data_IF_272521329099
#
_entry.id   IF_272521329099
#
_cell.length_a   1.000
_cell.length_b   1.000
_cell.length_c   1.000
_cell.angle_alpha   90.00
_cell.angle_beta   90.00
_cell.angle_gamma   90.00
#
_symmetry.space_group_name_H-M   'P 1'
#
loop_
_entity.id
_entity.type
_entity.pdbx_description
1 polymer ?
#
# COMPACT_ATOMS: atom_id res chain seq x y z
N UNK A 1 -18.44 -28.47 19.72
CA UNK A 1 -18.02 -27.28 18.65
C UNK A 1 -18.30 -25.68 19.34
N UNK A 2 -17.34 -24.90 19.54
CA UNK A 2 -17.62 -23.44 20.42
C UNK A 2 -17.42 -22.38 19.03
N UNK A 3 -18.22 -22.03 18.22
CA UNK A 3 -18.40 -21.29 17.68
C UNK A 3 -18.58 -19.82 18.02
N UNK A 4 -17.60 -19.44 18.20
CA UNK A 4 -16.94 -17.98 18.93
C UNK A 4 -17.82 -17.06 18.01
N UNK A 5 -18.34 -16.53 18.56
CA UNK A 5 -19.30 -15.24 17.77
C UNK A 5 -17.66 -14.71 17.24
N UNK A 6 -17.58 -13.84 16.29
CA UNK A 6 -17.14 -12.91 15.55
C UNK A 6 -17.11 -11.81 16.31
N UNK A 7 -16.39 -10.97 16.81
CA UNK A 7 -16.37 -9.75 18.06
C UNK A 7 -16.60 -9.38 16.29
N UNK A 8 -17.87 -8.22 17.04
CA UNK A 8 -18.01 -7.03 15.71
C UNK A 8 -17.39 -6.05 15.86
N UNK A 9 -15.99 -6.22 15.06
CA UNK A 9 -15.46 -5.21 14.79
C UNK A 9 -16.20 -3.81 14.25
N UNK A 10 -15.83 -2.55 15.57
CA UNK A 10 -16.11 -1.21 14.85
C UNK A 10 -16.02 -1.05 13.55
N UNK A 11 -16.73 -0.31 13.27
CA UNK A 11 -16.64 0.10 11.86
C UNK A 11 -15.78 0.95 11.80
N UNK A 12 -14.75 1.32 10.38
CA UNK A 12 -13.62 2.23 10.05
C UNK A 12 -14.69 3.52 9.40
N UNK A 13 -14.38 4.54 10.28
CA UNK A 13 -15.50 5.88 9.65
C UNK A 13 -14.83 7.24 9.10
N UNK A 14 -14.56 7.63 7.87
CA UNK A 14 -13.61 8.66 7.38
C UNK A 14 -14.86 9.52 7.12
N UNK A 15 -14.16 10.97 8.36
CA UNK A 15 -14.97 11.93 8.06
C UNK A 15 -14.63 13.41 6.98
N UNK A 16 -15.64 14.23 6.38
CA UNK A 16 -15.42 14.99 5.28
C UNK A 16 -14.48 15.70 5.81
N UNK A 17 -13.71 16.25 7.67
CA UNK A 17 -13.22 17.04 7.77
C UNK A 17 -11.36 16.45 7.30
N UNK A 18 -11.25 15.17 7.46
CA UNK A 18 -9.98 14.13 7.07
C UNK A 18 -9.85 14.43 5.44
N UNK A 19 -11.16 14.05 4.89
CA UNK A 19 -10.81 14.38 3.53
C UNK A 19 -10.46 15.46 2.65
N UNK A 20 -11.28 16.68 3.34
CA UNK A 20 -10.87 18.07 3.45
C UNK A 20 -9.32 18.11 3.39
N UNK A 21 -8.87 17.60 4.69
CA UNK A 21 -7.60 17.92 4.79
C UNK A 21 -6.61 17.15 4.26
N UNK A 22 -6.91 16.28 4.06
CA UNK A 22 -5.93 15.03 3.26
C UNK A 22 -5.75 16.02 1.60
N UNK A 23 -7.04 16.73 1.26
CA UNK A 23 -6.89 17.44 -0.49
C UNK A 23 -6.18 18.82 -0.59
N UNK A 24 -5.83 19.20 0.53
CA UNK A 24 -4.59 19.99 1.13
C UNK A 24 -3.58 19.68 1.34
N UNK A 25 -3.38 18.43 1.91
CA UNK A 25 -1.81 17.86 2.84
C UNK A 25 -0.40 17.80 1.60
N UNK A 26 0.57 17.65 2.43
CA UNK A 26 1.41 17.55 0.99
C UNK A 26 1.66 16.26 0.24
N UNK A 27 1.81 16.17 -1.16
CA UNK A 27 2.13 15.41 -2.11
C UNK A 27 2.41 14.32 -1.58
N UNK A 28 1.98 12.76 -1.66
CA UNK A 28 2.44 11.48 -0.89
C UNK A 28 1.81 11.37 0.49
N UNK A 29 0.76 12.62 1.08
CA UNK A 29 -0.18 11.97 2.05
C UNK A 29 -1.13 11.07 1.97
N UNK A 30 -1.31 10.53 3.30
CA UNK A 30 -1.99 9.22 3.64
C UNK A 30 -2.85 8.91 3.99
N UNK A 31 -4.49 8.61 4.16
CA UNK A 31 -5.65 8.82 5.25
C UNK A 31 -5.35 7.06 5.76
N UNK A 32 -4.94 7.18 7.22
CA UNK A 32 -4.28 5.78 7.49
C UNK A 32 -5.03 5.70 8.97
N UNK A 33 -6.01 4.39 8.80
CA UNK A 33 -6.20 3.83 9.54
C UNK A 33 -5.40 3.19 10.87
N UNK A 34 -5.88 3.37 12.03
CA UNK A 34 -5.13 2.93 13.46
C UNK A 34 -5.79 1.85 14.09
N UNK A 35 -5.42 0.80 14.17
CA UNK A 35 -6.26 -0.98 14.15
C UNK A 35 -6.49 -0.66 15.90
N UNK A 36 -5.67 -0.19 16.84
CA UNK A 36 -5.49 -0.24 17.90
C UNK A 36 -6.26 1.06 18.59
N UNK A 37 -6.69 1.82 18.40
CA UNK A 37 -7.05 3.13 18.63
C UNK A 37 -8.24 3.39 18.00
N UNK A 38 -8.89 2.49 16.93
CA UNK A 38 -9.93 2.70 15.67
C UNK A 38 -10.06 3.60 14.97
N UNK A 39 -9.01 4.46 15.25
CA UNK A 39 -8.89 6.02 14.46
C UNK A 39 -8.68 5.79 13.32
N UNK A 40 -9.05 6.94 12.29
CA UNK A 40 -8.55 7.69 11.15
C UNK A 40 -7.92 8.90 11.06
N UNK A 41 -6.45 8.66 10.29
CA UNK A 41 -5.23 9.85 10.55
C UNK A 41 -4.77 10.11 9.48
N UNK A 42 -3.95 11.26 9.17
CA UNK A 42 -3.53 11.58 7.74
C UNK A 42 -1.82 11.90 8.35
N UNK A 43 -1.36 10.71 7.81
CA UNK A 43 0.48 10.30 7.46
C UNK A 43 1.01 11.57 6.34
N UNK A 44 2.03 12.15 6.82
CA UNK A 44 2.77 12.60 5.44
C UNK A 44 3.61 11.58 5.29
N UNK A 45 4.37 12.07 3.59
CA UNK A 45 4.72 10.66 3.36
C UNK A 45 6.17 10.04 3.84
N UNK A 46 6.95 10.96 4.61
CA UNK A 46 7.96 10.13 5.43
C UNK A 46 7.64 9.63 6.99
N UNK A 47 6.07 9.81 6.99
CA UNK A 47 5.12 9.19 8.30
C UNK A 47 5.66 7.38 8.36
N UNK A 48 6.31 7.24 9.38
CA UNK A 48 6.84 5.52 9.76
C UNK A 48 5.54 4.94 10.11
N UNK A 49 5.00 4.12 8.78
CA UNK A 49 3.35 3.39 8.96
C UNK A 49 4.27 1.68 9.52
N UNK A 50 3.72 1.61 11.11
CA UNK A 50 3.42 0.65 11.55
C UNK A 50 2.77 -0.47 11.07
N UNK A 51 3.45 -1.88 11.40
CA UNK A 51 2.34 -3.20 11.12
C UNK A 51 0.65 -3.10 11.51
N UNK A 52 0.00 -2.28 12.33
CA UNK A 52 -1.43 -1.96 13.05
C UNK A 52 -1.72 -1.04 12.22
N UNK A 53 -1.54 -0.43 10.94
CA UNK A 53 -1.55 0.74 10.13
C UNK A 53 -2.42 0.30 8.90
N UNK A 54 -3.37 0.07 8.65
CA UNK A 54 -3.69 0.86 6.87
C UNK A 54 -4.04 1.59 6.49
N UNK A 55 -3.60 1.64 5.36
CA UNK A 55 -3.40 2.99 4.49
C UNK A 55 -5.16 2.62 3.77
N UNK A 56 -5.66 3.42 3.79
CA UNK A 56 -7.64 3.68 2.97
C UNK A 56 -7.10 4.47 2.38
N UNK A 57 -6.29 5.37 1.65
CA UNK A 57 -6.16 6.12 0.36
C UNK A 57 -4.91 7.07 0.08
N UNK A 58 -4.42 7.61 -0.54
CA UNK A 58 -3.20 8.70 -0.95
C UNK A 58 -4.07 9.78 -0.99
N UNK A 59 -3.49 10.87 -1.71
CA UNK A 59 -3.95 11.91 -1.96
C UNK A 59 -4.19 12.00 -3.55
N UNK A 60 -3.36 11.02 -4.16
CA UNK A 60 -3.82 10.85 -5.35
C UNK A 60 -4.58 9.89 -6.02
N UNK A 61 -4.72 9.07 -4.98
CA UNK A 61 -6.10 8.26 -4.96
C UNK A 61 -7.17 8.74 -4.66
N UNK A 62 -7.38 9.67 -4.09
CA UNK A 62 -8.57 10.83 -3.46
C UNK A 62 -8.90 11.38 -4.63
N UNK A 63 -7.52 12.21 -5.45
CA UNK A 63 -8.43 12.88 -6.38
C UNK A 63 -8.68 11.91 -8.21
N UNK A 64 -8.47 11.11 -7.92
CA UNK A 64 -8.81 9.71 -8.80
C UNK A 64 -9.89 9.87 -8.46
N UNK A 65 -10.55 8.98 -7.22
CA UNK A 65 -11.87 9.31 -7.01
C UNK A 65 -12.93 10.25 -7.47
N UNK A 66 -12.46 11.66 -6.86
CA UNK A 66 -13.43 12.48 -7.53
C UNK A 66 -13.43 12.71 -8.44
N UNK A 67 -11.97 12.66 -9.39
CA UNK A 67 -12.70 12.87 -10.95
C UNK A 67 -13.45 11.48 -11.58
N UNK A 68 -13.47 10.10 -11.23
CA UNK A 68 -13.97 9.57 -11.48
C UNK A 68 -15.75 9.68 -11.02
N UNK A 69 -15.75 10.31 -9.61
CA UNK A 69 -17.26 10.72 -9.21
C UNK A 69 -17.58 11.97 -10.54
N UNK A 70 -16.98 12.93 -10.51
CA UNK A 70 -17.35 13.78 -11.41
C UNK A 70 -17.45 13.51 -12.83
N UNK A 71 -16.70 12.49 -13.46
CA UNK A 71 -17.26 11.74 -14.87
C UNK A 71 -18.59 10.51 -14.99
N UNK A 72 -18.96 10.24 -13.76
CA UNK A 72 -20.05 9.71 -12.73
C UNK A 72 -21.55 10.66 -13.10
N UNK A 73 -21.01 12.16 -12.99
CA UNK A 73 -22.06 12.90 -12.61
C UNK A 73 -22.13 12.56 -11.23
N UNK A 74 -21.73 12.03 -10.62
CA UNK A 74 -22.05 12.25 -9.23
C UNK A 74 -21.70 13.28 -8.19
N UNK A 75 -21.71 13.78 -6.47
CA UNK A 75 -21.29 14.81 -6.17
C UNK A 75 -20.02 14.90 -5.42
N UNK A 76 -18.55 15.34 -5.44
CA UNK A 76 -18.19 15.30 -5.35
C UNK A 76 -16.95 15.90 -4.15
N UNK A 77 -18.07 16.34 -3.56
CA UNK A 77 -18.12 17.10 -2.04
C UNK A 77 -18.00 15.96 -0.63
N UNK A 78 -16.81 16.73 0.24
CA UNK A 78 -15.83 15.94 0.87
C UNK A 78 -16.94 15.07 1.86
N UNK A 79 -18.13 15.45 2.10
CA UNK A 79 -18.78 14.49 2.69
C UNK A 79 -19.47 13.26 1.98
N UNK A 80 -19.33 13.50 0.30
CA UNK A 80 -19.24 11.99 -0.22
C UNK A 80 -18.33 11.17 -0.59
N UNK A 81 -17.10 12.23 -0.62
CA UNK A 81 -16.00 10.85 -0.89
C UNK A 81 -15.80 10.20 0.47
N UNK A 82 -15.88 11.07 1.74
CA UNK A 82 -15.86 10.58 2.74
C UNK A 82 -16.62 9.23 3.06
N UNK A 83 -18.00 9.00 2.35
CA UNK A 83 -18.74 7.96 2.22
C UNK A 83 -18.00 6.79 1.57
N UNK A 84 -17.79 7.37 0.21
CA UNK A 84 -17.36 6.01 -0.54
C UNK A 84 -15.71 5.55 0.04
N UNK A 85 -14.90 6.48 0.91
CA UNK A 85 -13.76 5.83 1.48
C UNK A 85 -14.52 5.03 2.49
N UNK A 86 -15.33 5.42 3.09
CA UNK A 86 -15.56 5.13 4.55
C UNK A 86 -16.11 3.55 3.97
N UNK A 87 -16.99 3.54 2.42
CA UNK A 87 -17.39 1.87 2.22
C UNK A 87 -16.18 1.16 1.94
N UNK A 88 -14.86 1.66 1.15
CA UNK A 88 -13.87 0.77 0.83
C UNK A 88 -12.93 0.54 2.20
N UNK A 89 -12.59 1.35 3.01
CA UNK A 89 -12.32 1.05 3.96
C UNK A 89 -12.91 0.00 4.77
N UNK A 90 -14.19 0.11 4.93
CA UNK A 90 -14.96 -1.81 5.73
C UNK A 90 -15.08 -2.85 4.72
N UNK A 91 -15.16 -2.80 3.66
CA UNK A 91 -14.61 -4.16 2.55
C UNK A 91 -13.22 -4.51 3.12
N UNK A 92 -12.25 -3.45 2.79
CA UNK A 92 -10.99 -4.03 3.19
C UNK A 92 -10.65 -4.91 4.91
N UNK A 93 -11.71 -4.06 5.78
CA UNK A 93 -11.47 -4.81 7.22
C UNK A 93 -11.39 -6.36 7.13
N UNK A 94 -12.28 -6.44 6.43
CA UNK A 94 -12.41 -8.42 6.19
C UNK A 94 -10.74 -9.22 5.84
N UNK A 95 -10.51 -8.37 5.14
CA UNK A 95 -9.27 -8.82 4.73
C UNK A 95 -7.47 -8.39 5.42
N UNK A 96 -8.37 -7.53 6.15
CA UNK A 96 -6.94 -6.59 7.37
C UNK A 96 -6.39 -7.61 7.45
N UNK A 97 -6.93 -8.51 8.88
CA UNK A 97 -6.82 -9.92 9.41
C UNK A 97 -5.03 -10.29 8.74
N UNK A 98 -5.48 -10.63 7.37
CA UNK A 98 -4.50 -11.31 6.53
C UNK A 98 -3.61 -10.07 6.24
N UNK A 99 -3.28 -9.15 5.56
CA UNK A 99 -2.51 -8.35 4.90
C UNK A 99 -1.71 -7.86 6.37
N UNK A 100 -1.94 -7.45 7.11
CA UNK A 100 -1.76 -6.83 8.93
C UNK A 100 -0.51 -8.64 9.47
N UNK A 101 -1.27 -10.00 8.74
CA UNK A 101 -0.07 -10.92 9.10
C UNK A 101 1.51 -11.35 8.53
N UNK A 102 0.80 -10.45 6.82
CA UNK A 102 2.11 -10.32 5.83
C UNK A 102 2.90 -8.95 6.29
N UNK A 103 2.28 -8.12 6.51
CA UNK A 103 3.14 -6.91 7.14
C UNK A 103 4.28 -6.54 7.41
N UNK A 104 4.60 -7.49 8.75
CA UNK A 104 5.78 -7.54 8.65
C UNK A 104 7.32 -8.21 8.18
N UNK A 105 6.58 -8.73 6.89
CA UNK A 105 7.82 -8.96 5.37
C UNK A 105 7.97 -7.99 5.51
N UNK A 106 7.16 -6.47 5.29
CA UNK A 106 7.28 -5.47 4.20
C UNK A 106 7.88 -4.34 5.26
N UNK A 107 7.85 -4.94 5.90
CA UNK A 107 8.62 -3.91 7.29
C UNK A 107 10.01 -3.25 7.03
N UNK A 108 10.43 -4.30 6.98
CA UNK A 108 12.47 -3.91 6.78
C UNK A 108 12.18 -3.41 5.44
N UNK A 109 11.66 -3.66 4.55
CA UNK A 109 11.87 -2.98 3.18
C UNK A 109 11.22 -1.09 3.13
N UNK A 110 10.06 -1.19 3.49
CA UNK A 110 9.72 -0.05 3.99
C UNK A 110 10.90 0.81 4.45
N UNK A 111 11.42 0.38 5.99
CA UNK A 111 11.93 1.35 6.40
C UNK A 111 13.58 1.67 5.75
N UNK A 112 13.98 0.59 4.89
CA UNK A 112 14.89 0.99 3.58
C UNK A 112 14.82 1.99 2.84
N UNK A 113 13.22 1.93 2.66
CA UNK A 113 13.16 2.95 1.31
C UNK A 113 12.45 4.49 1.85
N UNK A 114 11.70 4.19 3.23
CA UNK A 114 12.16 5.59 3.49
C UNK A 114 13.26 6.37 3.80
N UNK A 115 14.24 5.93 4.30
CA UNK A 115 15.82 6.42 4.10
C UNK A 115 16.33 6.21 3.38
N UNK A 116 15.71 6.30 1.64
CA UNK A 116 16.13 7.09 0.80
C UNK A 116 15.17 7.91 -0.13
N UNK A 117 13.98 8.71 0.89
CA UNK A 117 12.54 9.24 0.52
C UNK A 117 11.94 8.83 -0.04
N UNK A 118 12.00 7.25 -0.27
CA UNK A 118 10.68 6.40 -1.37
C UNK A 118 9.78 5.39 0.19
N UNK A 119 8.18 6.40 -0.19
CA UNK A 119 6.96 6.25 0.80
C UNK A 119 6.41 4.97 0.12
N UNK A 120 5.32 4.19 0.93
CA UNK A 120 4.27 3.44 0.51
C UNK A 120 2.92 4.63 -0.31
N UNK A 121 2.81 4.61 -1.09
CA UNK A 121 2.09 5.55 -1.93
C UNK A 121 0.04 5.00 -2.37
N UNK A 122 -0.04 3.63 -1.98
CA UNK A 122 -1.31 3.12 -2.11
C UNK A 122 -1.32 2.00 -0.69
N UNK A 123 -2.54 1.80 -0.30
CA UNK A 123 -3.05 0.57 0.00
C UNK A 123 -2.38 -0.90 -0.09
N UNK A 124 -1.75 -1.28 1.18
CA UNK A 124 -1.49 -2.81 1.00
C UNK A 124 -2.25 -3.86 1.08
N UNK A 125 -2.45 -4.67 -0.19
CA UNK A 125 -3.27 -5.90 -1.18
C UNK A 125 -2.57 -6.90 -0.65
N UNK A 126 -3.32 -8.04 -0.06
CA UNK A 126 -3.24 -9.46 -0.44
C UNK A 126 -4.04 -9.58 -1.23
N UNK A 127 -3.54 -10.14 -2.40
CA UNK A 127 -4.19 -11.63 -3.26
C UNK A 127 -3.96 -12.74 -2.94
N UNK A 128 -5.53 -13.14 -2.35
CA UNK A 128 -5.59 -14.60 -2.56
C UNK A 128 -4.99 -15.04 -4.06
N UNK A 129 -5.23 -16.94 -3.57
CA UNK A 129 -4.35 -17.58 -4.38
C UNK A 129 -4.11 -17.16 -5.84
N UNK A 130 -2.92 -16.40 -6.06
CA UNK A 130 -2.82 -16.01 -7.33
C UNK A 130 -2.79 -17.17 -8.75
N UNK A 131 -3.27 -17.01 -9.89
CA UNK A 131 -3.23 -17.83 -11.00
C UNK A 131 -1.52 -17.62 -11.53
N UNK A 132 -0.91 -18.96 -11.45
CA UNK A 132 0.31 -18.53 -11.57
C UNK A 132 1.67 -18.93 -11.22
N UNK A 133 0.96 -19.23 -9.34
CA UNK A 133 2.06 -19.22 -8.17
C UNK A 133 2.10 -20.29 -8.15
N UNK A 134 3.09 -20.88 -7.90
CA UNK A 134 4.15 -22.41 -7.95
C UNK A 134 3.10 -23.01 -6.72
N UNK A 135 2.84 -22.55 -5.37
CA UNK A 135 2.81 -23.24 -4.43
C UNK A 135 0.94 -22.46 -3.76
N UNK A 136 0.52 -21.82 -4.56
CA UNK A 136 -0.62 -21.00 -4.04
C UNK A 136 -0.82 -20.05 -2.65
N UNK A 137 0.15 -19.88 -2.40
CA UNK A 137 0.63 -18.71 -1.08
C UNK A 137 0.18 -17.96 -1.26
N UNK A 138 0.02 -17.07 0.19
CA UNK A 138 -0.73 -15.63 0.33
C UNK A 138 0.74 -14.70 -0.31
N UNK A 139 0.46 -13.18 -0.94
CA UNK A 139 1.33 -12.89 -1.07
C UNK A 139 0.77 -11.44 -0.83
N UNK A 140 1.76 -10.49 -0.67
CA UNK A 140 1.56 -9.25 -0.40
C UNK A 140 2.11 -8.33 -1.00
N UNK A 141 1.26 -7.17 -1.68
CA UNK A 141 1.59 -6.05 -2.41
C UNK A 141 1.50 -5.18 -2.22
N UNK A 142 3.27 -4.11 -2.12
CA UNK A 142 2.78 -2.62 -2.01
C UNK A 142 3.20 -1.85 -2.84
N UNK A 143 2.96 -0.40 -3.10
CA UNK A 143 3.05 0.42 -4.14
C UNK A 143 3.83 1.21 -3.62
N UNK A 144 5.29 1.63 -3.92
CA UNK A 144 6.57 2.78 -3.60
C UNK A 144 6.22 4.12 -4.02
N UNK A 145 6.06 5.12 -3.86
CA UNK A 145 6.38 6.64 -4.61
C UNK A 145 7.83 7.21 -3.93
N UNK A 146 8.17 8.29 -4.86
CA UNK A 146 8.95 9.12 -4.20
C UNK A 146 8.26 10.51 -4.35
N UNK A 147 9.03 11.71 -3.60
CA UNK A 147 8.41 12.58 -3.41
C UNK A 147 7.39 13.58 -4.57
N UNK A 148 8.27 13.33 -5.66
CA UNK A 148 7.78 14.15 -7.24
C UNK A 148 5.93 13.11 -7.55
N UNK A 149 5.91 12.66 -6.84
CA UNK A 149 4.66 11.74 -7.48
C UNK A 149 4.85 10.87 -9.38
N UNK A 150 6.38 11.21 -9.68
CA UNK A 150 6.20 10.77 -11.01
C UNK A 150 6.66 9.31 -11.54
N UNK A 151 6.94 8.46 -10.29
CA UNK A 151 7.50 7.05 -10.47
C UNK A 151 6.60 6.36 -9.15
N UNK A 152 6.09 5.24 -9.77
CA UNK A 152 5.68 4.42 -9.09
C UNK A 152 6.23 2.77 -9.14
N UNK A 153 6.59 2.08 -8.08
CA UNK A 153 7.13 0.88 -8.27
C UNK A 153 6.29 -0.41 -7.06
N UNK A 154 5.40 -1.01 -7.63
CA UNK A 154 4.69 -2.16 -7.32
C UNK A 154 5.66 -3.35 -6.82
N UNK A 155 5.25 -3.36 -5.52
CA UNK A 155 6.42 -4.40 -5.23
C UNK A 155 5.45 -5.52 -4.63
N UNK A 156 5.53 -6.91 -5.06
CA UNK A 156 4.53 -8.18 -4.69
C UNK A 156 5.95 -9.40 -4.26
N UNK A 157 5.60 -9.93 -3.25
CA UNK A 157 6.51 -10.63 -1.79
C UNK A 157 5.79 -11.68 -1.55
N UNK A 158 5.86 -12.67 -1.86
CA UNK A 158 5.09 -14.06 -1.27
C UNK A 158 5.20 -14.59 0.14
N UNK A 159 4.61 -14.97 0.75
CA UNK A 159 5.15 -15.58 1.59
C UNK A 159 6.39 -16.48 2.09
N UNK A 160 7.10 -15.65 2.78
CA UNK A 160 8.55 -16.43 3.48
C UNK A 160 9.55 -16.00 2.04
N UNK A 161 9.05 -15.64 1.30
CA UNK A 161 9.84 -15.55 -0.18
C UNK A 161 9.96 -17.01 -0.82
N UNK A 162 8.82 -18.01 -0.38
CA UNK A 162 8.98 -19.10 -1.16
C UNK A 162 8.66 -19.09 -2.54
N UNK A 163 8.68 -17.67 -3.10
CA UNK A 163 8.31 -17.71 -4.83
C UNK A 163 9.29 -16.73 -5.13
N UNK A 164 9.42 -16.45 -6.54
CA UNK A 164 10.03 -14.93 -6.85
C UNK A 164 9.53 -13.66 -6.03
N UNK A 165 9.83 -12.80 -5.92
CA UNK A 165 9.21 -11.36 -5.70
C UNK A 165 9.30 -10.92 -7.03
N UNK A 166 7.99 -10.04 -7.00
CA UNK A 166 7.71 -9.34 -8.48
C UNK A 166 7.81 -8.04 -8.05
N UNK A 167 8.60 -6.79 -8.87
CA UNK A 167 8.75 -5.51 -8.72
C UNK A 167 8.59 -5.51 -10.35
N UNK A 168 7.29 -4.33 -10.35
CA UNK A 168 6.82 -3.59 -11.19
C UNK A 168 7.16 -2.02 -11.23
N UNK A 169 7.46 -1.56 -12.11
CA UNK A 169 8.44 0.21 -11.94
C UNK A 169 7.52 1.04 -13.63
N UNK A 170 6.80 1.74 -12.85
CA UNK A 170 6.38 2.92 -14.17
C UNK A 170 6.37 3.97 -14.01
N UNK A 171 6.80 5.13 -14.63
CA UNK A 171 6.67 6.50 -14.69
C UNK A 171 5.48 6.93 -15.47
N UNK A 172 5.09 8.53 -14.99
CA UNK A 172 3.93 8.85 -15.66
C UNK A 172 3.08 8.90 -17.06
N UNK A 173 4.58 8.72 -18.03
CA UNK A 173 4.39 8.31 -19.07
C UNK A 173 5.43 7.63 -19.48
N UNK A 174 5.94 6.82 -18.91
CA UNK A 174 7.48 5.75 -18.93
C UNK A 174 6.51 4.44 -19.20
N UNK A 175 7.75 3.57 -20.33
CA UNK A 175 6.79 2.28 -20.52
C UNK A 175 7.29 1.14 -19.02
N UNK A 176 6.31 0.43 -19.15
CA UNK A 176 6.43 -0.31 -17.57
C UNK A 176 7.51 -1.19 -17.87
N UNK A 177 8.63 -0.69 -16.93
CA UNK A 177 9.53 -2.24 -15.94
C UNK A 177 9.03 -3.28 -15.64
N UNK A 178 9.36 -4.64 -15.87
CA UNK A 178 9.75 -5.68 -14.55
C UNK A 178 10.89 -6.03 -14.71
N UNK A 179 10.88 -6.35 -13.32
CA UNK A 179 11.98 -7.62 -12.68
C UNK A 179 11.47 -8.45 -11.65
N UNK A 180 12.04 -9.33 -11.82
CA UNK A 180 11.61 -10.90 -11.15
C UNK A 180 12.80 -11.32 -10.72
N UNK A 181 13.02 -11.56 -8.99
CA UNK A 181 13.87 -11.87 -8.46
C UNK A 181 13.54 -13.08 -7.59
N UNK A 182 14.39 -13.97 -7.94
CA UNK A 182 14.53 -15.40 -7.16
C UNK A 182 15.43 -15.50 -6.27
N UNK A 183 15.37 -15.58 -5.04
CA UNK A 183 15.85 -15.76 -3.47
C UNK A 183 16.00 -17.61 -3.18
N UNK A 184 17.77 -17.81 -3.15
CA UNK A 184 17.57 -18.52 -2.19
C UNK A 184 17.75 -18.79 -0.79
N UNK A 185 16.05 -18.69 -0.19
CA UNK A 185 16.35 -18.67 1.28
C UNK A 185 16.64 -19.41 2.04
N UNK A 186 16.82 -20.74 1.96
CA UNK A 186 17.60 -21.18 2.31
C UNK A 186 19.45 -20.74 3.11
N UNK A 187 19.92 -20.23 1.89
CA UNK A 187 21.26 -19.95 2.30
C UNK A 187 21.70 -18.19 2.53
N UNK A 188 20.62 -17.78 2.20
CA UNK A 188 20.21 -16.22 1.86
C UNK A 188 19.88 -15.67 3.33
N UNK A 189 20.40 -14.53 4.04
CA UNK A 189 19.38 -13.96 5.08
C UNK A 189 19.01 -12.84 4.57
N UNK A 190 17.38 -13.11 5.38
CA UNK A 190 16.22 -12.65 5.38
C UNK A 190 16.71 -11.16 5.10
N UNK A 191 18.03 -10.28 5.77
CA UNK A 191 18.33 -9.08 5.62
C UNK A 191 19.11 -8.96 4.59
N UNK A 192 19.28 -9.25 3.85
CA UNK A 192 20.37 -9.36 2.57
C UNK A 192 19.11 -9.30 1.38
N UNK A 193 18.29 -10.32 1.77
CA UNK A 193 16.75 -10.21 0.77
C UNK A 193 16.32 -8.92 0.71
N UNK A 194 15.81 -8.26 1.84
CA UNK A 194 14.57 -7.08 1.65
C UNK A 194 16.16 -6.14 1.27
N UNK A 195 17.38 -5.93 1.52
CA UNK A 195 18.50 -5.01 0.88
C UNK A 195 18.60 -5.12 -0.69
N UNK A 196 18.34 -6.08 -1.08
CA UNK A 196 18.14 -6.07 -2.20
C UNK A 196 17.05 -6.06 -3.00
N UNK A 197 15.91 -6.22 -2.35
CA UNK A 197 14.41 -5.44 -2.74
C UNK A 197 14.82 -4.13 -3.01
N UNK A 198 15.10 -3.36 -1.52
CA UNK A 198 14.91 -1.97 -1.45
C UNK A 198 15.55 -1.52 -2.14
N UNK A 199 17.34 -1.65 -2.67
CA UNK A 199 17.92 -1.66 -3.54
C UNK A 199 17.67 -0.90 -4.78
N UNK A 200 16.86 -2.53 -5.56
CA UNK A 200 16.00 -2.64 -7.06
C UNK A 200 15.31 -1.77 -6.88
N UNK A 201 14.00 -1.55 -5.80
CA UNK A 201 13.67 -0.68 -6.29
C UNK A 201 13.76 0.80 -6.32
N UNK A 202 14.41 1.16 -5.70
CA UNK A 202 14.98 2.46 -5.38
C UNK A 202 15.78 3.05 -6.85
N UNK A 203 16.63 1.80 -7.39
CA UNK A 203 17.28 1.89 -8.95
C UNK A 203 16.20 1.93 -10.06
N UNK A 204 15.38 1.21 -9.90
CA UNK A 204 14.22 1.56 -11.47
C UNK A 204 13.66 2.46 -10.91
N UNK A 205 12.78 3.25 -9.57
CA UNK A 205 12.24 4.72 -9.50
C UNK A 205 13.39 5.82 -9.77
N UNK A 206 14.37 5.52 -10.12
CA UNK A 206 16.06 6.45 -9.85
C UNK A 206 16.22 6.49 -11.87
N UNK A 207 15.64 5.47 -12.45
CA UNK A 207 15.78 5.70 -14.26
C UNK A 207 14.30 6.54 -14.65
N UNK A 208 13.57 7.07 -13.78
CA UNK A 208 12.45 7.57 -14.44
C UNK A 208 12.43 9.28 -13.80
N UNK A 209 13.67 9.40 -12.79
CA UNK A 209 13.82 10.76 -12.51
C UNK A 209 14.13 11.49 -13.66
N UNK A 210 15.07 10.80 -14.55
CA UNK A 210 15.51 11.73 -15.75
C UNK A 210 14.58 13.16 -16.73
N UNK A 211 13.38 12.36 -16.50
CA UNK A 211 12.57 12.74 -17.60
C UNK A 211 11.72 14.05 -17.07
#
# INVERSE_FOLDING_TARGET
>A
MSTSMPHKRRPIEVTADQVAYLRHAEPGSLLVWIEASNEVQIYGPTGRLGEHRMIIASQDALDSLAENCEESGRPTHDGELAKDLTDIANDWLCEWPQVRALTPMLTPIRRRLDRQGIYPADSVHTFGPNIGHRFNLPVVTDTYARPDGKALARVTVPLGFAEPVHIQASGVNGPLSEHTMQFDYLHMRAADIEATIATTVAAHLALYYQD
#
